data_IF_628135223991
#
_entry.id   IF_628135223991
#
_cell.length_a   1.000
_cell.length_b   1.000
_cell.length_c   1.000
_cell.angle_alpha   90.00
_cell.angle_beta   90.00
_cell.angle_gamma   90.00
#
_symmetry.space_group_name_H-M   'P 1'
#
loop_
_entity.id
_entity.type
_entity.pdbx_description
1 polymer ?
#
# COMPACT_ATOMS: atom_id res chain seq x y z
N UNK A 1 14.91 13.11 -20.90
CA UNK A 1 14.03 13.07 -20.49
C UNK A 1 13.49 11.68 -20.29
N UNK A 2 13.30 11.58 -19.82
CA UNK A 2 12.83 10.29 -19.53
C UNK A 2 11.39 10.85 -18.80
N UNK A 3 10.77 10.29 -19.29
CA UNK A 3 9.90 10.41 -18.23
C UNK A 3 9.54 9.02 -17.68
N UNK A 4 8.84 8.58 -16.88
CA UNK A 4 8.61 7.88 -16.54
C UNK A 4 7.01 7.88 -16.07
N UNK A 5 6.59 7.18 -17.20
CA UNK A 5 5.18 7.52 -17.27
C UNK A 5 4.73 6.41 -16.73
N UNK A 6 5.22 5.36 -17.03
CA UNK A 6 4.69 4.06 -16.52
C UNK A 6 5.71 3.73 -15.50
N UNK A 7 5.96 4.23 -14.30
CA UNK A 7 6.18 4.14 -13.10
C UNK A 7 4.85 4.30 -12.62
N UNK A 8 4.57 3.68 -11.41
CA UNK A 8 3.45 4.00 -10.14
C UNK A 8 3.86 5.20 -9.34
N UNK A 9 3.14 5.55 -8.78
CA UNK A 9 3.06 6.93 -7.88
C UNK A 9 2.47 6.56 -6.99
N UNK A 10 3.80 6.85 -5.81
CA UNK A 10 3.85 5.63 -4.71
C UNK A 10 3.52 6.86 -3.39
N UNK A 11 3.00 6.55 -2.32
CA UNK A 11 2.32 7.45 -1.30
C UNK A 11 2.25 7.19 0.13
N UNK A 12 2.97 7.57 0.80
CA UNK A 12 2.89 6.80 2.36
C UNK A 12 1.65 7.00 3.11
N UNK A 13 1.02 6.19 3.75
CA UNK A 13 -0.05 6.22 4.17
C UNK A 13 0.56 6.47 5.46
N UNK A 14 1.26 6.14 6.31
CA UNK A 14 1.11 5.81 7.73
C UNK A 14 3.12 4.73 7.97
N UNK A 15 3.69 5.07 9.11
CA UNK A 15 4.65 4.69 9.42
C UNK A 15 4.97 4.98 10.93
N UNK A 16 5.48 3.33 11.32
CA UNK A 16 6.00 3.51 12.73
C UNK A 16 7.54 3.26 12.48
N UNK A 17 8.19 3.03 13.86
CA UNK A 17 9.77 2.80 13.65
C UNK A 17 9.79 1.65 12.69
N UNK A 18 9.27 0.87 12.90
CA UNK A 18 9.52 -0.70 12.40
C UNK A 18 8.70 -1.06 10.66
N UNK A 19 7.34 -0.78 10.59
CA UNK A 19 6.17 -0.74 9.76
C UNK A 19 6.06 0.44 9.11
N UNK A 20 5.96 0.40 8.04
CA UNK A 20 5.49 1.56 6.77
C UNK A 20 4.25 0.65 6.05
N UNK A 21 3.14 1.11 5.71
CA UNK A 21 1.87 1.49 4.97
C UNK A 21 2.00 2.64 3.97
N UNK A 22 1.89 1.84 2.75
CA UNK A 22 1.68 2.80 1.65
C UNK A 22 1.04 2.66 0.42
N UNK A 23 0.64 3.24 -0.48
CA UNK A 23 0.07 2.63 -1.83
C UNK A 23 0.48 3.26 -3.38
N UNK A 24 0.78 2.52 -3.97
CA UNK A 24 1.06 2.97 -5.43
C UNK A 24 -0.50 3.07 -6.68
N UNK A 25 -0.08 3.92 -6.96
CA UNK A 25 -1.09 3.91 -8.47
C UNK A 25 -0.50 3.19 -9.42
N UNK A 26 -0.99 2.61 -9.93
CA UNK A 26 -0.47 1.93 -11.03
C UNK A 26 -0.58 2.63 -12.51
N UNK A 27 0.11 2.81 -13.58
CA UNK A 27 -0.08 2.99 -15.03
C UNK A 27 -1.39 2.65 -15.66
N UNK A 28 -2.35 1.49 -14.67
CA UNK A 28 -3.39 0.71 -15.59
C UNK A 28 -4.49 1.58 -14.53
N UNK A 29 -4.31 2.27 -13.66
CA UNK A 29 -5.18 3.16 -13.35
C UNK A 29 -5.94 2.43 -11.60
N UNK A 30 -5.08 0.84 -11.61
CA UNK A 30 -5.45 0.81 -10.58
C UNK A 30 -4.63 1.14 -8.95
N UNK A 31 -5.34 1.19 -8.03
CA UNK A 31 -4.53 1.39 -6.57
C UNK A 31 -4.14 -0.10 -6.03
N UNK A 32 -2.69 0.16 -5.44
CA UNK A 32 -2.03 -1.43 -4.51
C UNK A 32 -2.03 -0.72 -3.38
N UNK A 33 -2.29 -1.64 -2.44
CA UNK A 33 -1.69 -0.78 -1.18
C UNK A 33 -0.70 -1.92 -0.54
N UNK A 34 0.51 -1.76 -0.06
CA UNK A 34 1.34 -2.42 0.51
C UNK A 34 1.62 -2.18 2.37
N UNK A 35 2.32 -3.12 2.84
CA UNK A 35 2.48 -3.14 4.57
C UNK A 35 3.90 -3.98 4.60
N UNK A 36 4.75 -2.55 5.17
CA UNK A 36 6.31 -3.49 5.25
C UNK A 36 6.18 -3.98 6.51
N UNK A 37 6.58 -5.08 6.86
CA UNK A 37 6.42 -5.45 8.40
C UNK A 37 7.77 -6.16 8.31
N UNK A 38 8.96 -5.34 8.75
CA UNK A 38 10.17 -6.13 9.33
C UNK A 38 10.91 -6.74 8.24
N UNK A 39 10.53 -8.30 7.75
CA UNK A 39 10.86 -8.61 6.64
C UNK A 39 10.26 -9.16 5.97
N UNK A 40 8.41 -8.57 5.60
CA UNK A 40 7.78 -9.31 4.80
C UNK A 40 7.21 -8.62 4.51
N UNK A 41 6.40 -8.17 3.14
CA UNK A 41 5.53 -7.11 2.36
C UNK A 41 4.47 -7.60 2.30
N UNK A 42 2.89 -6.93 2.49
CA UNK A 42 2.01 -7.71 2.29
C UNK A 42 1.24 -6.55 1.35
N UNK A 43 0.79 -6.99 0.10
CA UNK A 43 0.31 -6.74 -0.91
C UNK A 43 -1.48 -6.82 -0.68
N UNK A 44 -1.33 -5.55 -0.78
CA UNK A 44 -3.43 -5.64 -1.11
C UNK A 44 -3.86 -4.82 -2.64
N UNK A 45 -4.78 -5.51 -2.91
CA UNK A 45 -5.79 -4.89 -3.96
C UNK A 45 -6.79 -3.84 -3.15
N UNK A 46 -7.63 -3.38 -4.02
CA UNK A 46 -8.04 -1.85 -3.28
C UNK A 46 -9.70 -3.27 -2.32
N UNK A 47 -9.78 -3.54 -2.48
CA UNK A 47 -10.76 -4.54 -2.25
C UNK A 47 -10.55 -4.87 -0.65
N UNK A 48 -9.24 -5.77 -1.27
CA UNK A 48 -8.75 -6.50 -0.09
C UNK A 48 -8.52 -5.65 1.16
N UNK A 49 -7.97 -4.19 0.69
CA UNK A 49 -7.35 -3.53 1.45
C UNK A 49 -8.77 -2.99 2.69
N UNK A 50 -9.42 -2.91 1.99
CA UNK A 50 -10.81 -2.37 2.92
C UNK A 50 -11.15 -3.65 4.02
N UNK A 51 -11.07 -4.55 3.33
CA UNK A 51 -11.20 -5.60 4.41
C UNK A 51 -10.52 -5.96 5.36
N UNK A 52 -9.13 -5.43 5.05
CA UNK A 52 -7.48 -5.95 5.69
C UNK A 52 -8.10 -4.36 7.16
N UNK A 53 -8.99 -3.18 6.90
CA UNK A 53 -8.83 -2.40 7.57
C UNK A 53 -10.28 -2.30 8.39
N UNK A 54 -11.10 -3.25 7.99
CA UNK A 54 -12.31 -3.14 8.87
C UNK A 54 -11.40 -4.50 9.71
N UNK A 55 -10.75 -5.21 9.52
CA UNK A 55 -9.88 -6.46 10.54
C UNK A 55 -9.26 -5.70 11.67
N UNK A 56 -8.52 -4.72 11.28
CA UNK A 56 -7.63 -3.69 12.12
C UNK A 56 -8.77 -3.15 13.29
N UNK A 57 -9.53 -2.67 12.67
CA UNK A 57 -10.82 -1.74 13.73
C UNK A 57 -11.04 -2.57 14.21
N UNK A 58 -11.60 -3.62 14.18
CA UNK A 58 -11.81 -4.90 15.60
C UNK A 58 -10.73 -5.55 16.41
N UNK A 59 -9.75 -4.85 16.24
CA UNK A 59 -8.61 -5.84 16.72
C UNK A 59 -9.09 -5.44 18.39
N UNK A 60 -8.67 -6.08 19.25
CA UNK A 60 -9.14 -5.94 20.96
C UNK A 60 -8.02 -5.99 21.63
#
# INVERSE_FOLDING_TARGET
MNNNQNDPKTETIAETDNFLAWKAEEPDGETTYHIELNNVTVHFFEEEWREFQELVRNLK
#
